data_IF_492182915210
#
_entry.id   IF_492182915210
#
_cell.length_a   1.000
_cell.length_b   1.000
_cell.length_c   1.000
_cell.angle_alpha   90.00
_cell.angle_beta   90.00
_cell.angle_gamma   90.00
#
_symmetry.space_group_name_H-M   'P 1'
#
loop_
_entity.id
_entity.type
_entity.pdbx_description
1 polymer ?
#
# COMPACT_ATOMS: atom_id res chain seq x y z
N UNK A 1 -2.25 -15.70 -3.96
CA UNK A 1 -2.05 -14.26 -3.52
C UNK A 1 -0.87 -13.69 -4.20
N UNK A 2 -0.23 -12.93 -4.48
CA UNK A 2 0.75 -12.67 -5.55
C UNK A 2 2.29 -12.33 -4.20
N UNK A 3 2.82 -12.25 -4.64
CA UNK A 3 4.29 -12.55 -3.15
C UNK A 3 4.22 -10.64 -4.40
N UNK A 4 4.79 -9.96 -3.55
CA UNK A 4 5.14 -8.87 -3.86
C UNK A 4 6.21 -8.60 -4.56
N UNK A 5 7.35 -9.10 -4.68
CA UNK A 5 7.98 -9.24 -5.86
C UNK A 5 7.75 -9.63 -7.29
N UNK A 6 6.62 -10.58 -7.31
CA UNK A 6 5.83 -10.23 -8.62
C UNK A 6 4.57 -9.55 -9.16
N UNK A 7 4.60 -8.78 -8.33
CA UNK A 7 3.37 -7.59 -9.04
C UNK A 7 4.46 -7.56 -9.85
N UNK A 8 2.93 -6.62 -10.99
CA UNK A 8 3.52 -6.28 -12.67
C UNK A 8 2.56 -4.62 -12.57
N UNK A 9 3.27 -3.82 -13.38
CA UNK A 9 2.75 -2.81 -13.67
C UNK A 9 1.52 -2.85 -14.35
N UNK A 10 0.42 -1.78 -14.45
CA UNK A 10 -0.90 -1.90 -14.55
C UNK A 10 -1.91 -3.25 -14.68
N UNK A 11 -1.45 -4.10 -13.88
CA UNK A 11 -2.01 -5.29 -13.58
C UNK A 11 -2.58 -5.07 -12.10
N UNK A 12 -3.80 -6.01 -11.56
CA UNK A 12 -4.61 -5.93 -10.29
C UNK A 12 -2.96 -6.84 -9.59
N UNK A 13 -3.27 -6.25 -8.27
CA UNK A 13 -2.38 -7.04 -7.63
C UNK A 13 -2.99 -7.95 -6.24
N UNK A 14 -3.06 -8.87 -5.26
CA UNK A 14 -3.83 -9.13 -4.39
C UNK A 14 -2.49 -9.61 -3.58
N UNK A 15 -2.23 -8.70 -2.72
CA UNK A 15 -0.53 -9.14 -1.68
C UNK A 15 -1.04 -8.83 -0.05
N UNK A 16 -0.11 -9.31 0.96
CA UNK A 16 -0.49 -9.13 1.93
C UNK A 16 0.94 -9.09 2.72
N UNK A 17 0.97 -8.18 3.49
CA UNK A 17 2.18 -7.97 4.29
C UNK A 17 1.95 -6.80 5.20
N UNK A 18 3.21 -7.04 6.39
CA UNK A 18 3.50 -6.34 7.64
C UNK A 18 3.36 -4.93 7.16
N UNK A 19 2.93 -4.03 7.51
CA UNK A 19 2.84 -2.64 7.98
C UNK A 19 4.77 -2.35 9.03
N UNK A 20 5.29 -1.70 7.71
CA UNK A 20 6.83 -1.21 8.20
C UNK A 20 6.68 0.49 8.29
N UNK A 21 5.80 1.36 7.39
CA UNK A 21 5.56 2.90 7.68
C UNK A 21 4.44 3.35 7.13
N UNK A 22 3.66 4.11 7.68
CA UNK A 22 2.58 5.02 7.53
C UNK A 22 3.52 6.58 7.52
N UNK A 23 2.96 7.32 6.11
CA UNK A 23 3.32 8.58 5.90
C UNK A 23 2.08 9.00 5.52
N UNK A 24 1.60 10.31 6.06
CA UNK A 24 0.77 11.28 5.48
C UNK A 24 0.80 12.36 4.88
N UNK A 25 0.95 12.89 3.93
CA UNK A 25 1.41 13.92 3.37
C UNK A 25 0.45 14.71 3.44
N UNK A 26 0.46 16.16 4.90
CA UNK A 26 -0.39 17.09 4.76
C UNK A 26 -0.73 18.24 3.56
N UNK A 27 -1.61 17.62 2.12
CA UNK A 27 -1.67 18.82 1.41
C UNK A 27 -3.71 19.16 2.23
N UNK A 28 -3.86 20.77 1.73
CA UNK A 28 -5.08 20.61 1.94
C UNK A 28 -5.92 20.54 0.49
N UNK A 29 -5.01 20.53 -0.48
CA UNK A 29 -5.60 20.03 -1.55
C UNK A 29 -5.69 18.88 -2.36
N UNK A 30 -4.98 17.99 -1.96
CA UNK A 30 -4.69 16.49 -1.82
C UNK A 30 -3.82 15.61 -1.25
N UNK A 31 -4.99 15.53 -0.07
CA UNK A 31 -4.51 14.71 1.28
C UNK A 31 -3.90 13.17 0.55
N UNK A 32 -2.75 12.69 1.07
CA UNK A 32 -2.12 11.55 0.39
C UNK A 32 -1.57 10.88 1.86
N UNK A 33 -2.01 9.42 1.59
CA UNK A 33 -1.88 8.59 2.73
C UNK A 33 -0.50 7.58 2.16
N UNK A 34 0.28 7.34 2.13
CA UNK A 34 1.32 6.13 2.31
C UNK A 34 1.42 5.22 2.67
N UNK A 35 1.27 3.84 2.66
CA UNK A 35 1.91 2.50 3.59
C UNK A 35 2.69 2.06 2.96
N UNK A 36 3.81 1.63 3.40
CA UNK A 36 4.98 0.41 2.82
C UNK A 36 4.77 -1.05 3.84
N UNK A 37 4.37 -1.78 3.04
CA UNK A 37 4.07 -3.06 3.49
C UNK A 37 5.36 -3.89 2.90
N UNK A 38 5.20 -5.19 3.85
CA UNK A 38 6.62 -6.06 2.98
C UNK A 38 6.50 -7.73 3.30
N UNK A 39 6.35 -8.25 2.75
CA UNK A 39 6.32 -9.63 2.71
C UNK A 39 7.78 -10.29 2.58
N UNK A 40 7.65 -11.71 2.90
CA UNK A 40 9.29 -12.32 2.53
C UNK A 40 10.08 -12.04 1.45
N UNK A 41 9.41 -11.48 0.13
CA UNK A 41 9.90 -11.32 -1.35
C UNK A 41 10.04 -9.80 -1.38
N UNK A 42 9.58 -9.00 -0.64
CA UNK A 42 10.22 -7.47 -0.92
C UNK A 42 9.04 -6.74 0.11
N UNK A 43 8.93 -4.91 -0.69
CA UNK A 43 8.54 -4.22 0.08
C UNK A 43 7.70 -3.41 -1.21
N UNK A 44 6.54 -2.84 -0.87
CA UNK A 44 5.79 -1.83 -1.61
C UNK A 44 4.86 -0.61 -1.22
N UNK A 45 4.68 0.32 -1.64
CA UNK A 45 4.12 1.44 -1.17
C UNK A 45 2.42 1.10 -1.66
N UNK A 46 1.63 1.24 -0.86
CA UNK A 46 0.09 1.45 -0.78
C UNK A 46 -0.14 2.74 -1.43
N UNK A 47 -0.89 3.22 -2.01
CA UNK A 47 -1.55 5.13 -1.93
C UNK A 47 -2.48 5.26 -2.10
N UNK A 48 -2.98 5.96 -0.44
CA UNK A 48 -4.20 6.10 -0.17
C UNK A 48 -4.40 7.68 -0.85
N UNK A 49 -5.02 8.09 -1.88
CA UNK A 49 -5.48 9.20 -2.42
C UNK A 49 -6.56 10.10 -1.92
N UNK A 50 -6.76 11.34 -1.16
CA UNK A 50 -8.02 11.58 -1.05
C UNK A 50 -8.27 11.14 0.51
N UNK A 51 -7.39 10.53 1.34
CA UNK A 51 -7.21 10.48 2.82
C UNK A 51 -6.05 10.89 3.68
N UNK A 52 -6.54 11.54 5.06
CA UNK A 52 -6.02 11.84 6.24
C UNK A 52 -4.96 10.48 6.70
N UNK A 53 -5.91 9.86 7.20
CA UNK A 53 -5.50 8.23 7.84
C UNK A 53 -6.29 7.30 7.53
N UNK A 54 -5.83 5.99 7.63
CA UNK A 54 -6.32 5.08 7.75
C UNK A 54 -6.47 4.76 9.20
N UNK A 55 -8.18 3.69 9.05
CA UNK A 55 -8.29 3.98 10.67
C UNK A 55 -7.85 2.87 10.53
N UNK A 56 -7.77 2.33 12.12
CA UNK A 56 -7.40 0.56 13.11
C UNK A 56 -6.16 0.20 11.98
N UNK A 57 -5.32 0.98 11.23
CA UNK A 57 -3.64 0.83 10.67
C UNK A 57 -2.55 0.81 11.81
N UNK A 58 -1.85 -0.13 12.14
CA UNK A 58 -0.75 0.72 13.05
C UNK A 58 0.88 -0.12 12.35
N UNK A 59 1.89 0.58 12.27
CA UNK A 59 3.50 -0.06 11.87
C UNK A 59 3.07 -1.67 12.86
N UNK A 60 3.54 -2.20 12.58
CA UNK A 60 3.27 -4.13 13.00
C UNK A 60 2.50 -4.46 12.84
N UNK A 61 0.91 -4.14 11.67
CA UNK A 61 -0.19 -4.26 11.80
C UNK A 61 0.06 -5.44 10.47
N UNK A 62 -0.79 -6.63 10.14
CA UNK A 62 -0.39 -7.28 9.17
C UNK A 62 -2.00 -6.81 8.54
N UNK A 63 -1.56 -6.53 7.14
CA UNK A 63 -2.84 -6.47 6.36
C UNK A 63 -2.66 -7.00 4.83
N UNK A 64 -3.92 -7.33 4.51
CA UNK A 64 -4.23 -7.61 2.49
C UNK A 64 -4.59 -6.53 2.53
N UNK A 65 -4.27 -6.05 1.09
CA UNK A 65 -4.45 -5.13 -0.17
C UNK A 65 -4.34 -5.61 -1.37
N UNK A 66 -5.54 -4.95 -2.45
CA UNK A 66 -6.11 -5.43 -3.97
C UNK A 66 -5.84 -4.35 -4.19
N UNK A 67 -5.10 -3.79 -5.19
CA UNK A 67 -5.36 -2.80 -6.51
C UNK A 67 -4.95 -2.83 -7.71
N UNK A 68 -4.65 -1.59 -8.35
CA UNK A 68 -4.41 -1.65 -9.29
C UNK A 68 -2.86 -1.32 -9.50
N UNK A 69 -1.77 -1.67 -9.75
CA UNK A 69 -0.26 -1.57 -9.90
C UNK A 69 0.02 -0.10 -10.52
N UNK A 70 -0.23 0.81 -10.18
CA UNK A 70 1.12 1.67 -11.05
C UNK A 70 2.47 2.41 -10.54
N UNK A 71 3.06 3.53 -11.30
CA UNK A 71 4.37 3.49 -11.19
C UNK A 71 4.09 4.86 -11.01
N UNK A 72 5.54 5.12 -9.75
CA UNK A 72 5.95 6.59 -9.78
C UNK A 72 7.23 6.73 -8.68
N UNK A 73 7.94 7.68 -9.80
CA UNK A 73 9.06 7.77 -9.79
C UNK A 73 10.17 6.28 -10.01
N UNK A 74 9.43 5.73 -10.97
CA UNK A 74 10.20 4.43 -11.48
C UNK A 74 10.09 3.82 -10.37
N UNK A 75 9.16 3.39 -9.38
CA UNK A 75 8.91 2.24 -8.14
C UNK A 75 7.51 1.83 -8.65
N UNK A 76 7.14 1.08 -8.23
CA UNK A 76 5.84 -0.19 -8.06
C UNK A 76 4.93 0.48 -6.99
N UNK A 77 3.69 0.72 -7.16
CA UNK A 77 2.71 1.41 -6.15
C UNK A 77 1.28 0.59 -6.45
N UNK A 78 0.85 0.61 -5.46
CA UNK A 78 -0.70 0.27 -5.22
C UNK A 78 -1.64 1.07 -5.41
N UNK A 79 -2.09 1.42 -6.19
CA UNK A 79 -3.01 2.56 -6.34
C UNK A 79 -4.59 2.52 -5.55
N UNK A 80 -5.24 3.43 -4.36
CA UNK A 80 -5.95 3.23 -3.88
C UNK A 80 -6.52 1.66 -3.63
N UNK A 81 -5.60 1.01 -2.89
CA UNK A 81 -6.23 -0.45 -2.68
C UNK A 81 -7.95 -0.30 -1.72
N UNK A 82 -8.53 -1.66 -2.02
CA UNK A 82 -8.87 -2.47 -1.02
C UNK A 82 -8.19 -2.75 -0.12
N UNK A 83 -8.72 -2.99 1.17
CA UNK A 83 -7.44 -3.60 1.85
C UNK A 83 -8.36 -4.29 3.47
N UNK A 84 -7.48 -5.24 4.14
CA UNK A 84 -8.19 -5.51 4.97
C UNK A 84 -7.18 -5.90 6.32
N UNK A 85 -7.00 -5.12 7.52
CA UNK A 85 -6.23 -5.60 8.77
C UNK A 85 -6.67 -7.16 9.01
N UNK A 86 -5.37 -7.92 9.29
CA UNK A 86 -5.27 -9.45 9.52
C UNK A 86 -5.34 -9.80 10.94
N UNK A 87 -6.34 -9.91 11.77
CA UNK A 87 -5.59 -9.86 13.01
C UNK A 87 -5.33 -11.58 13.51
#
# INVERSE_FOLDING_TARGET
MTLISSITWRKRAHVQGKVNSIKAAPSDSSPLVEVEIWDESGGVTLQFLGRREISGLEVGSEMRAEGMVGENNGQLVILNPSYEIVI
#
